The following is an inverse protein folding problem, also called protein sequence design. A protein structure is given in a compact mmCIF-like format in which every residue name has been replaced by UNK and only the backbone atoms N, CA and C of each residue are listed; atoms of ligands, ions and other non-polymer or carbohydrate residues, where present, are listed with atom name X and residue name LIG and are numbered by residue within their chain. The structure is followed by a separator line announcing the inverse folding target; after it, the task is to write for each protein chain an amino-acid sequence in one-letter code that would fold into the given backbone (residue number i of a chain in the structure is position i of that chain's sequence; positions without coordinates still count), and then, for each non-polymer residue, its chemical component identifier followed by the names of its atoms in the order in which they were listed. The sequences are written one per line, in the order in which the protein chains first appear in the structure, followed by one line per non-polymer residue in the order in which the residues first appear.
data_IF_420087911067
#
_entry.id   IF_420087911067
#
_cell.length_a   1.000
_cell.length_b   1.000
_cell.length_c   1.000
_cell.angle_alpha   90.00
_cell.angle_beta   90.00
_cell.angle_gamma   90.00
#
_symmetry.space_group_name_H-M   'P 1'
#
loop_
_entity.id
_entity.type
_entity.pdbx_description
1 polymer ?
#
# COMPACT_ATOMS: atom_id res chain seq x y z
N UNK A 1 -2.48 3.95 -9.90
CA UNK A 1 -1.08 5.04 -9.51
C UNK A 1 -0.30 5.55 -10.95
N UNK A 2 -0.70 4.91 -11.90
CA UNK A 2 0.80 5.76 -12.66
C UNK A 2 -0.17 6.91 -13.09
N UNK A 3 -1.63 7.31 -13.33
CA UNK A 3 -2.57 8.02 -13.87
C UNK A 3 -2.58 9.33 -12.65
N UNK A 4 -2.01 8.36 -11.28
CA UNK A 4 -1.93 10.02 -10.31
C UNK A 4 -1.52 10.98 -10.85
N UNK A 5 -1.73 12.07 -11.09
CA UNK A 5 -1.16 13.67 -11.35
C UNK A 5 -0.56 14.15 -9.98
N UNK A 6 -0.53 13.44 -9.14
CA UNK A 6 -0.32 13.86 -7.77
C UNK A 6 1.56 13.29 -7.66
N UNK A 7 1.77 12.33 -8.40
CA UNK A 7 3.28 11.41 -8.59
C UNK A 7 3.88 12.44 -9.65
N UNK A 8 5.66 12.59 -8.46
CA UNK A 8 6.29 12.85 -10.05
C UNK A 8 6.87 11.93 -10.97
N UNK A 9 6.53 12.26 -11.69
CA UNK A 9 6.79 11.10 -13.46
C UNK A 9 7.99 11.05 -14.00
N UNK A 10 8.65 12.15 -13.67
CA UNK A 10 10.10 12.87 -13.90
C UNK A 10 11.32 12.02 -13.02
N UNK A 11 10.66 11.23 -12.02
CA UNK A 11 11.36 10.66 -10.83
C UNK A 11 11.25 9.06 -11.29
N UNK A 12 11.97 8.19 -10.50
CA UNK A 12 11.97 6.65 -10.37
C UNK A 12 10.07 6.45 -9.99
N UNK A 13 9.87 5.61 -10.86
CA UNK A 13 8.78 5.05 -10.32
C UNK A 13 8.77 3.94 -10.22
N UNK A 14 8.26 2.49 -9.47
CA UNK A 14 8.92 1.29 -9.32
C UNK A 14 7.61 0.50 -8.21
N UNK A 15 7.26 -0.41 -8.85
CA UNK A 15 6.26 -1.31 -8.00
C UNK A 15 6.80 -2.85 -8.34
N UNK A 16 7.34 -3.59 -7.59
CA UNK A 16 7.53 -4.60 -7.38
C UNK A 16 7.30 -5.70 -5.70
N UNK A 17 7.67 -6.79 -6.16
CA UNK A 17 7.50 -8.05 -4.98
C UNK A 17 8.78 -8.25 -4.59
N UNK A 18 8.59 -8.07 -2.99
CA UNK A 18 10.35 -8.27 -2.39
C UNK A 18 9.71 -10.33 -2.19
N UNK A 19 11.35 -10.75 -1.63
CA UNK A 19 10.78 -11.61 -1.68
C UNK A 19 10.11 -12.32 -0.18
N UNK A 20 9.35 -13.55 -0.41
CA UNK A 20 8.47 -14.28 0.28
C UNK A 20 8.71 -14.30 1.96
N UNK A 21 8.11 -14.41 3.03
CA UNK A 21 8.40 -14.21 4.73
C UNK A 21 7.37 -14.69 4.89
N UNK A 22 7.45 -14.87 6.21
CA UNK A 22 6.36 -15.82 7.21
C UNK A 22 4.95 -14.86 6.95
N UNK A 23 4.85 -13.29 6.54
CA UNK A 23 3.76 -12.50 6.85
C UNK A 23 3.35 -12.29 4.92
N UNK A 24 3.93 -13.50 4.11
CA UNK A 24 3.36 -13.39 2.94
C UNK A 24 4.15 -12.91 1.49
N UNK A 25 4.05 -12.41 0.85
CA UNK A 25 4.74 -11.63 -0.60
C UNK A 25 4.80 -10.39 -0.29
N UNK A 26 5.04 -9.52 0.25
CA UNK A 26 5.56 -7.86 0.51
C UNK A 26 5.83 -7.16 -1.11
N UNK A 27 4.58 -6.45 -0.91
CA UNK A 27 4.61 -5.21 -2.30
C UNK A 27 5.22 -3.98 -2.23
N UNK A 28 6.77 -3.77 -2.14
CA UNK A 28 7.11 -2.63 -2.09
C UNK A 28 6.97 -1.35 -3.27
N UNK A 29 6.15 0.22 -3.15
CA UNK A 29 5.48 0.74 -3.80
C UNK A 29 6.90 1.92 -3.50
N UNK A 30 7.65 2.47 -4.67
CA UNK A 30 8.62 3.21 -4.38
C UNK A 30 7.96 4.53 -5.47
N UNK A 31 7.67 5.48 -5.09
CA UNK A 31 7.26 6.89 -5.82
C UNK A 31 7.44 8.18 -5.29
N UNK A 32 7.30 9.13 -5.99
CA UNK A 32 7.89 10.56 -5.37
C UNK A 32 6.97 11.19 -5.58
N UNK A 33 6.32 12.18 -4.23
CA UNK A 33 5.29 13.46 -4.39
C UNK A 33 5.83 14.25 -5.21
N UNK A 34 4.47 14.83 -5.85
CA UNK A 34 4.85 15.92 -6.79
C UNK A 34 4.73 17.30 -5.68
N UNK A 35 4.48 17.09 -4.53
CA UNK A 35 5.14 18.60 -3.84
C UNK A 35 5.99 18.16 -2.04
N UNK A 36 6.21 18.66 -1.63
CA UNK A 36 7.07 18.74 -0.40
C UNK A 36 6.08 19.52 0.67
N UNK A 37 4.80 19.72 0.76
CA UNK A 37 4.24 20.29 1.48
C UNK A 37 3.17 18.94 2.67
N UNK A 38 2.98 18.87 3.73
CA UNK A 38 3.27 18.18 4.21
C UNK A 38 1.85 17.24 4.42
N UNK A 39 0.64 18.18 4.28
CA UNK A 39 -0.71 17.68 4.47
C UNK A 39 -0.89 16.93 3.06
N UNK A 40 -0.35 17.63 1.89
CA UNK A 40 -0.57 16.96 0.36
C UNK A 40 0.12 15.52 0.33
N UNK A 41 1.32 15.87 0.84
CA UNK A 41 1.72 14.54 1.20
C UNK A 41 1.44 13.06 1.72
N UNK A 42 0.51 13.34 3.22
CA UNK A 42 0.12 12.58 3.41
C UNK A 42 -1.43 12.46 2.73
N UNK A 43 -1.97 13.25 2.23
CA UNK A 43 -3.12 12.98 1.68
C UNK A 43 -2.92 12.00 0.25
N UNK A 44 -1.70 12.00 -1.00
CA UNK A 44 -1.63 11.24 -1.69
C UNK A 44 -0.93 10.22 -1.19
N UNK A 45 -0.31 9.73 0.44
CA UNK A 45 -0.35 8.57 0.46
C UNK A 45 -1.16 8.02 1.17
N UNK A 46 -2.16 8.70 1.60
CA UNK A 46 -3.51 8.07 1.48
C UNK A 46 -4.42 7.04 0.75
N UNK A 47 -4.54 8.23 -0.28
CA UNK A 47 -5.57 7.84 -1.85
C UNK A 47 -4.62 6.33 -2.48
N UNK A 48 -3.52 6.25 -1.88
CA UNK A 48 -2.60 5.42 -2.52
C UNK A 48 -3.07 4.03 -2.03
N UNK A 49 -2.78 3.84 -0.67
CA UNK A 49 -3.30 2.69 0.44
C UNK A 49 -4.86 2.79 0.43
N UNK A 50 -5.49 4.03 0.19
CA UNK A 50 -7.51 3.39 0.05
C UNK A 50 -7.27 3.02 -1.37
N UNK A 51 -6.99 3.22 -2.27
CA UNK A 51 -6.98 2.70 -3.63
C UNK A 51 -6.66 0.87 -4.03
N UNK A 52 -5.24 0.73 -3.01
CA UNK A 52 -4.96 -0.61 -3.08
C UNK A 52 -5.31 -1.65 -2.33
N UNK A 53 -6.22 -1.05 -0.97
CA UNK A 53 -7.25 -1.55 -0.24
C UNK A 53 -8.33 -2.37 -0.82
N UNK A 54 -8.73 -0.86 -1.49
CA UNK A 54 -10.46 -1.62 -2.70
C UNK A 54 -10.20 -2.21 -3.77
N UNK A 55 -9.14 -2.45 -4.39
CA UNK A 55 -8.51 -3.30 -5.60
C UNK A 55 -8.10 -4.51 -5.24
N UNK A 56 -7.50 -4.88 -4.03
CA UNK A 56 -7.35 -5.89 -3.69
C UNK A 56 -7.91 -7.21 -3.51
N UNK A 57 -9.22 -6.88 -3.17
CA UNK A 57 -10.15 -8.05 -2.95
C UNK A 57 -10.70 -8.97 -4.56
N UNK A 58 -10.54 -8.10 -5.59
CA UNK A 58 -10.86 -8.45 -6.89
C UNK A 58 -9.82 -9.36 -7.53
N UNK A 59 -8.39 -9.52 -7.26
CA UNK A 59 -7.68 -10.26 -7.68
C UNK A 59 -7.81 -11.54 -6.53
N UNK A 60 -8.94 -11.77 -5.39
CA UNK A 60 -8.75 -12.84 -4.72
C UNK A 60 -7.68 -12.69 -4.17
N UNK A 61 -6.80 -11.50 -3.38
CA UNK A 61 -5.88 -11.17 -2.65
C UNK A 61 -6.22 -10.83 -1.29
N UNK A 62 -5.56 -10.73 0.21
CA UNK A 62 -5.87 -10.88 1.44
C UNK A 62 -4.93 -10.14 2.04
N UNK A 63 -5.12 -9.17 2.94
CA UNK A 63 -3.93 -8.39 3.22
C UNK A 63 -3.87 -9.15 4.38
N UNK A 64 -2.24 -9.27 4.91
CA UNK A 64 -1.97 -10.34 6.06
C UNK A 64 -2.15 -9.18 7.00
N UNK A 65 -2.49 -9.27 8.48
CA UNK A 65 -3.04 -8.32 9.46
C UNK A 65 -2.34 -9.41 10.51
N UNK A 66 -0.79 -8.94 11.24
CA UNK A 66 -0.81 -10.01 12.33
C UNK A 66 -1.47 -9.86 13.45
N UNK A 67 -2.21 -10.93 13.64
CA UNK A 67 -3.48 -11.11 14.56
C UNK A 67 -2.79 -10.95 15.68
N UNK A 68 -3.67 -10.04 16.86
CA UNK A 68 -3.48 -9.21 18.21
C UNK A 68 -4.86 -10.12 19.09
N UNK A 69 -3.92 -10.25 20.27
CA UNK A 69 -4.64 -10.97 21.46
C UNK A 69 -6.79 -10.99 21.04
N UNK A 70 -6.65 -9.68 20.72
CA UNK A 70 -8.53 -9.93 20.34
C UNK A 70 -9.12 -10.50 19.36
N UNK A 71 -8.06 -10.89 18.39
CA UNK A 71 -8.36 -11.59 17.35
C UNK A 71 -9.20 -13.16 17.61
N UNK A 72 -7.72 -13.55 18.81
CA UNK A 72 -7.80 -14.90 19.55
C UNK A 72 -8.73 -15.11 20.29
N UNK A 73 -9.93 -14.13 20.70
CA UNK A 73 -10.92 -14.42 21.13
C UNK A 73 -11.95 -14.33 20.94
N UNK A 74 -12.01 -14.39 19.52
CA UNK A 74 -13.35 -14.63 18.75
C UNK A 74 -13.39 -16.14 18.53
N UNK A 75 -12.47 -16.65 18.53
CA UNK A 75 -11.65 -18.08 18.16
C UNK A 75 -12.45 -19.38 19.53
N UNK A 76 -11.97 -18.99 20.55
CA UNK A 76 -12.63 -19.69 21.87
C UNK A 76 -14.44 -19.77 22.00
#
# INVERSE_FOLDING_TARGET
LKQNNNIRKDLSFMVRQLPPGPEGLPIEIYVFAGTTNWTDYENIQADIFDHVLAVIPEFELRIFQNPTGSDFKNLL
#
